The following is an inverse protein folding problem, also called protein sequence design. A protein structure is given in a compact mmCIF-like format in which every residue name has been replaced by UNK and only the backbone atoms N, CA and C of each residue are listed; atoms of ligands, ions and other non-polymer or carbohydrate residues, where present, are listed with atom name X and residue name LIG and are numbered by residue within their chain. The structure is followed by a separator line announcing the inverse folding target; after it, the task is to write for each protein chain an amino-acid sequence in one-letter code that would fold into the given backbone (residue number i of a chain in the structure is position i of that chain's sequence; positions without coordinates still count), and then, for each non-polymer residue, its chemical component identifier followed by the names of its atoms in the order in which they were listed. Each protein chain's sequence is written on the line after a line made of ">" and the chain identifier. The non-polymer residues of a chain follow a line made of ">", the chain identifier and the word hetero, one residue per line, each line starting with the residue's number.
data_IF_213538158061
#
_entry.id   IF_213538158061
#
_cell.length_a   1.000
_cell.length_b   1.000
_cell.length_c   1.000
_cell.angle_alpha   90.00
_cell.angle_beta   90.00
_cell.angle_gamma   90.00
#
_symmetry.space_group_name_H-M   'P 1'
#
loop_
_entity.id
_entity.type
_entity.pdbx_description
1 polymer ?
#
# COMPACT_ATOMS: atom_id res chain seq x y z
N UNK A 1 -4.87 -8.03 13.33
CA UNK A 1 -5.00 -8.52 14.65
C UNK A 1 -6.30 -8.64 15.18
N UNK A 2 -7.70 -8.01 14.40
CA UNK A 2 -8.72 -8.79 15.06
C UNK A 2 -9.18 -10.31 14.66
N UNK A 3 -9.73 -10.45 15.44
CA UNK A 3 -9.86 -12.50 15.61
C UNK A 3 -11.08 -12.40 14.61
N UNK A 4 -11.32 -11.65 13.84
CA UNK A 4 -12.20 -11.91 12.37
C UNK A 4 -11.86 -12.30 11.19
N UNK A 5 -10.59 -11.89 11.72
CA UNK A 5 -8.82 -11.89 10.47
C UNK A 5 -9.33 -13.53 9.63
N UNK A 6 -9.21 -13.83 8.42
CA UNK A 6 -9.49 -14.88 8.02
C UNK A 6 -8.60 -16.00 7.95
N UNK A 7 -6.92 -15.01 7.63
CA UNK A 7 -5.69 -15.08 8.17
C UNK A 7 -4.97 -16.16 8.80
N UNK A 8 -6.73 -15.95 10.24
CA UNK A 8 -5.97 -16.91 11.55
C UNK A 8 -6.02 -18.08 10.97
N UNK A 9 -7.39 -18.21 10.12
CA UNK A 9 -7.71 -20.17 9.96
C UNK A 9 -6.47 -20.70 9.16
N UNK A 10 -6.64 -19.55 8.12
CA UNK A 10 -5.00 -20.11 7.17
C UNK A 10 -3.95 -20.51 7.49
N UNK A 11 -3.68 -19.53 8.82
CA UNK A 11 -2.27 -19.52 9.52
C UNK A 11 -2.61 -21.01 10.62
N UNK A 12 -3.46 -21.65 10.95
CA UNK A 12 -3.81 -22.23 11.82
C UNK A 12 -3.20 -23.63 11.13
N UNK A 13 -3.95 -23.80 9.86
CA UNK A 13 -3.83 -24.71 8.87
C UNK A 13 -2.49 -25.02 8.92
N UNK A 14 -1.65 -23.85 8.70
CA UNK A 14 -0.23 -24.07 8.00
C UNK A 14 0.80 -24.52 8.89
N UNK A 15 0.32 -23.94 10.50
CA UNK A 15 1.10 -24.40 11.53
C UNK A 15 0.60 -25.85 12.16
N UNK A 16 -0.30 -26.66 11.16
CA UNK A 16 -0.70 -27.63 11.62
C UNK A 16 -1.60 -27.74 12.75
N UNK A 17 -2.45 -27.02 13.00
CA UNK A 17 -3.38 -27.02 13.96
C UNK A 17 -2.57 -26.00 15.45
N UNK A 18 -1.38 -25.74 15.68
CA UNK A 18 -0.87 -24.84 16.91
C UNK A 18 -1.27 -23.55 17.15
N UNK A 19 -2.63 -23.62 17.88
CA UNK A 19 -3.10 -22.58 18.57
C UNK A 19 -2.18 -21.78 19.11
N UNK A 20 -1.05 -21.98 19.86
CA UNK A 20 -0.48 -21.09 20.42
C UNK A 20 0.27 -20.53 19.57
N UNK A 21 0.78 -21.11 18.28
CA UNK A 21 1.70 -20.19 17.41
C UNK A 21 0.80 -19.26 17.20
N UNK A 22 -0.66 -19.26 16.66
CA UNK A 22 -1.64 -18.55 15.84
C UNK A 22 -1.87 -17.42 17.21
N UNK A 23 -1.99 -17.50 18.00
CA UNK A 23 -2.52 -16.43 19.27
C UNK A 23 -0.50 -15.71 19.69
N UNK A 24 -0.23 -16.62 19.18
CA UNK A 24 1.33 -15.35 19.58
C UNK A 24 1.72 -14.64 18.22
N UNK A 25 1.57 -15.40 17.27
CA UNK A 25 1.28 -14.45 15.84
C UNK A 25 0.22 -13.12 16.17
N UNK A 26 -1.07 -13.72 16.64
CA UNK A 26 -2.04 -12.43 16.95
C UNK A 26 -1.77 -10.81 17.70
N UNK A 27 -0.82 -11.70 18.96
CA UNK A 27 -0.66 -10.68 19.83
C UNK A 27 0.40 -10.02 19.25
N UNK A 28 1.89 -10.42 18.30
CA UNK A 28 2.72 -9.88 17.77
C UNK A 28 2.01 -8.50 16.59
N UNK A 29 1.24 -9.34 15.78
CA UNK A 29 0.30 -8.28 14.94
C UNK A 29 0.12 -6.94 15.74
N UNK A 30 -0.73 -7.44 17.03
CA UNK A 30 -1.62 -6.59 17.61
C UNK A 30 -0.52 -5.34 17.71
N UNK A 31 0.77 -5.57 18.95
CA UNK A 31 1.35 -5.07 19.32
C UNK A 31 2.34 -4.22 17.91
N UNK A 32 2.62 -4.77 16.92
CA UNK A 32 3.48 -4.05 16.09
C UNK A 32 2.09 -2.98 15.33
N UNK A 33 1.02 -3.34 14.91
CA UNK A 33 0.20 -3.05 14.04
C UNK A 33 -0.87 -2.34 14.44
N UNK A 34 -1.22 -2.20 15.98
CA UNK A 34 -2.68 -2.03 16.37
C UNK A 34 -2.07 -1.19 17.52
N UNK A 35 -1.05 -0.98 17.94
CA UNK A 35 -1.06 -0.99 19.70
C UNK A 35 -0.85 1.14 19.68
N UNK A 36 -1.11 1.73 18.72
CA UNK A 36 -1.34 3.03 18.65
C UNK A 36 -1.99 3.45 17.35
N UNK A 37 -2.32 4.27 17.17
CA UNK A 37 -3.11 5.10 15.65
C UNK A 37 -2.17 5.42 14.88
N UNK A 38 -1.06 5.95 15.14
CA UNK A 38 0.30 6.52 14.62
C UNK A 38 0.59 5.09 13.90
N UNK A 39 0.49 3.85 14.64
CA UNK A 39 0.87 2.57 14.23
C UNK A 39 -0.20 1.74 12.72
N UNK A 40 -1.00 1.89 13.55
CA UNK A 40 -2.37 1.33 12.62
C UNK A 40 -2.01 2.39 10.83
N UNK A 41 -2.00 3.68 11.50
CA UNK A 41 -2.07 4.86 9.70
C UNK A 41 -0.43 4.22 8.95
N UNK A 42 0.54 4.25 10.05
CA UNK A 42 1.91 3.41 9.21
C UNK A 42 1.98 2.51 8.74
N UNK A 43 1.15 1.51 9.16
CA UNK A 43 1.06 -0.13 8.77
C UNK A 43 0.15 0.39 7.33
N UNK A 44 -0.88 1.07 7.82
CA UNK A 44 -1.94 1.34 6.22
C UNK A 44 -1.33 1.69 4.99
N UNK A 45 -0.71 2.71 5.39
CA UNK A 45 -0.23 3.62 4.32
C UNK A 45 1.13 2.73 3.63
N UNK A 46 2.30 2.22 4.57
CA UNK A 46 3.28 1.44 3.76
C UNK A 46 2.63 0.47 3.27
N UNK A 47 1.91 -0.73 3.35
CA UNK A 47 0.98 -1.54 2.26
C UNK A 47 0.43 -1.53 1.28
N UNK A 48 -0.53 0.12 1.52
CA UNK A 48 -0.92 0.77 0.49
C UNK A 48 0.06 1.45 -0.49
N UNK A 49 1.29 2.23 -0.07
CA UNK A 49 2.13 2.10 -0.84
C UNK A 49 2.87 1.25 -1.59
N UNK A 50 2.88 0.07 -1.16
CA UNK A 50 3.62 -1.19 -1.96
C UNK A 50 3.04 -1.77 -3.31
N UNK A 51 1.38 -1.88 -2.78
CA UNK A 51 0.29 -1.81 -3.88
C UNK A 51 0.13 -1.25 -4.84
N UNK A 52 0.55 0.26 -4.39
CA UNK A 52 0.27 0.77 -5.60
C UNK A 52 1.14 0.76 -6.48
N UNK A 53 2.61 0.67 -6.22
CA UNK A 53 4.02 0.27 -6.59
C UNK A 53 3.53 -0.96 -7.82
N UNK A 54 2.81 -2.03 -6.92
CA UNK A 54 2.76 -3.55 -7.82
C UNK A 54 1.73 -2.68 -8.97
N UNK A 55 0.54 -2.15 -8.48
CA UNK A 55 -0.19 -1.39 -9.47
C UNK A 55 0.33 -1.45 -10.53
N UNK A 56 1.42 0.28 -10.65
CA UNK A 56 1.73 0.39 -11.71
C UNK A 56 2.46 -0.56 -12.11
N UNK A 57 3.71 -1.16 -11.52
CA UNK A 57 4.25 -2.35 -12.56
C UNK A 57 3.57 -3.11 -13.35
N UNK A 58 2.48 -3.70 -12.62
CA UNK A 58 1.35 -4.35 -13.60
C UNK A 58 0.96 -3.71 -14.87
N UNK A 59 0.06 -2.82 -14.53
CA UNK A 59 -0.18 -1.57 -15.69
C UNK A 59 1.22 -1.12 -16.97
N UNK A 60 2.18 -1.17 -16.33
CA UNK A 60 3.16 -0.99 -17.42
C UNK A 60 2.95 -1.85 -18.38
N UNK A 61 3.14 -3.33 -17.65
CA UNK A 61 3.77 -4.77 -18.26
C UNK A 61 2.40 -4.91 -19.15
N UNK A 62 1.47 -4.35 -19.16
CA UNK A 62 -0.29 -4.39 -20.20
C UNK A 62 0.48 -3.48 -21.20
N UNK A 63 1.11 -2.29 -20.88
CA UNK A 63 1.07 -2.05 -21.74
C UNK A 63 -0.02 0.05 -21.71
N UNK A 64 0.35 -0.14 -20.13
CA UNK A 64 -1.45 0.75 -19.58
C UNK A 64 0.13 1.88 -18.70
N UNK A 65 -0.20 2.96 -19.21
CA UNK A 65 0.45 3.91 -18.42
C UNK A 65 -0.05 4.71 -17.13
N UNK A 66 0.45 4.77 -16.33
CA UNK A 66 0.25 4.80 -14.73
C UNK A 66 0.38 6.58 -14.50
N UNK A 67 -0.46 7.23 -13.45
CA UNK A 67 0.39 8.96 -12.78
C UNK A 67 -0.59 8.47 -11.27
N UNK A 68 0.71 8.18 -10.40
CA UNK A 68 0.02 8.17 -9.24
C UNK A 68 0.32 9.86 -8.78
N UNK A 69 -0.76 10.19 -7.84
CA UNK A 69 -1.42 11.85 -7.54
C UNK A 69 -1.57 11.53 -5.73
N UNK A 70 -0.73 12.72 -4.99
CA UNK A 70 -0.97 12.83 -3.87
C UNK A 70 -1.68 14.21 -3.05
N UNK A 71 -1.25 14.81 -4.81
CA UNK A 71 -2.12 16.60 -4.99
C UNK A 71 -3.62 16.29 -4.60
N UNK A 72 -4.60 16.04 -3.86
CA UNK A 72 -5.66 15.55 -3.58
C UNK A 72 -6.14 15.81 -2.87
N UNK A 73 -7.71 16.48 -2.78
CA UNK A 73 -8.42 16.68 -1.91
C UNK A 73 -9.28 15.44 -0.61
N UNK A 74 -8.09 15.29 0.20
CA UNK A 74 -8.55 13.83 0.66
C UNK A 74 -10.08 13.58 1.43
N UNK A 75 -10.81 15.05 2.07
CA UNK A 75 -11.40 15.40 2.50
C UNK A 75 -13.01 15.04 1.62
N UNK A 76 -12.61 15.58 0.90
CA UNK A 76 -13.84 15.80 -0.57
C UNK A 76 -13.71 14.38 -1.32
N UNK A 77 -12.89 13.93 -1.41
CA UNK A 77 -12.51 12.34 -1.72
C UNK A 77 -13.75 10.97 -0.16
N UNK A 78 -13.18 11.02 0.89
CA UNK A 78 -13.50 10.54 1.70
C UNK A 78 -15.55 10.78 1.61
N UNK A 79 -15.78 12.17 1.66
CA UNK A 79 -17.33 12.30 1.67
C UNK A 79 -17.54 11.76 0.45
N UNK A 80 -17.15 11.51 -0.83
CA UNK A 80 -18.06 11.97 -2.34
C UNK A 80 -18.30 10.20 -2.50
N UNK A 81 -17.37 9.69 -1.90
CA UNK A 81 -17.09 7.96 -1.92
C UNK A 81 -17.80 7.41 -0.66
N UNK A 82 -18.63 8.07 -0.06
CA UNK A 82 -18.95 7.79 1.56
C UNK A 82 -18.02 6.88 1.95
N UNK A 83 -16.35 6.85 2.29
CA UNK A 83 -15.81 6.46 2.99
C UNK A 83 -16.22 6.21 4.42
N UNK A 84 -15.46 4.94 5.03
CA UNK A 84 -15.70 4.75 6.76
C UNK A 84 -14.81 5.50 7.57
N UNK A 85 -14.97 5.93 8.46
CA UNK A 85 -14.31 6.57 9.10
C UNK A 85 -13.21 6.17 9.53
N UNK A 86 -12.48 4.87 9.93
CA UNK A 86 -11.40 3.86 9.74
C UNK A 86 -10.97 3.81 8.31
N UNK A 87 -11.63 4.92 7.32
CA UNK A 87 -10.91 4.25 5.94
C UNK A 87 -10.36 5.49 5.26
N UNK A 88 -9.24 5.50 5.33
CA UNK A 88 -8.16 6.66 4.68
C UNK A 88 -7.84 6.08 3.05
N UNK A 89 -7.85 7.28 2.09
CA UNK A 89 -7.34 7.65 0.92
C UNK A 89 -5.70 8.04 1.11
N UNK A 90 -4.99 7.19 0.18
CA UNK A 90 -3.64 7.44 0.63
C UNK A 90 -3.47 7.72 -0.43
N UNK A 91 -3.35 7.50 -1.77
CA UNK A 91 -3.21 8.20 -3.26
C UNK A 91 -4.11 7.87 -4.13
N UNK A 92 -4.20 8.88 -5.22
CA UNK A 92 -5.00 8.08 -6.71
C UNK A 92 -3.71 7.59 -7.38
N UNK A 93 -4.38 6.84 -8.68
CA UNK A 93 -3.39 5.84 -9.94
C UNK A 93 -4.59 6.45 -10.81
N UNK A 94 -4.15 7.84 -11.77
CA UNK A 94 -4.69 7.13 -12.75
C UNK A 94 -3.93 6.64 -14.07
N UNK A 95 -5.09 5.43 -14.47
CA UNK A 95 -4.74 4.72 -15.73
C UNK A 95 -5.39 4.76 -16.96
N UNK A 96 -4.59 4.41 -17.92
CA UNK A 96 -4.69 5.18 -19.23
C UNK A 96 -3.37 4.98 -20.26
N UNK A 97 -4.25 5.27 -21.76
CA UNK A 97 -3.44 5.03 -22.87
C UNK A 97 -2.79 6.54 -22.64
N UNK A 98 -1.20 6.91 -22.94
CA UNK A 98 -0.86 7.98 -23.79
C UNK A 98 -1.22 8.58 -24.72
N UNK A 99 -1.48 9.57 -24.67
CA UNK A 99 -1.63 10.43 -26.23
C UNK A 99 -0.28 10.97 -26.88
N UNK A 100 -0.62 9.46 -28.16
CA UNK A 100 0.94 9.83 -28.94
C UNK A 100 0.69 11.25 -29.52
N UNK A 101 -0.15 11.81 -29.40
CA UNK A 101 -0.09 13.28 -30.22
C UNK A 101 0.32 14.73 -29.31
N UNK A 102 0.87 13.91 -27.91
CA UNK A 102 1.23 15.13 -26.68
C UNK A 102 3.07 14.52 -26.88
N UNK A 103 3.46 15.88 -26.66
CA UNK A 103 5.00 15.88 -26.33
C UNK A 103 5.14 15.44 -24.74
N UNK A 104 5.95 14.67 -24.11
CA UNK A 104 6.18 14.52 -22.85
C UNK A 104 7.67 15.46 -22.47
N UNK A 105 7.45 16.05 -21.24
CA UNK A 105 8.50 16.67 -21.11
C UNK A 105 9.76 15.57 -20.94
N UNK A 106 11.15 15.63 -21.01
CA UNK A 106 12.41 15.11 -20.64
C UNK A 106 12.03 14.49 -19.01
N UNK A 107 12.57 13.28 -18.43
CA UNK A 107 12.30 12.76 -17.80
C UNK A 107 13.84 13.34 -16.92
N UNK A 108 13.17 14.09 -16.10
CA UNK A 108 13.59 14.58 -14.49
C UNK A 108 14.92 13.68 -14.27
N UNK A 109 15.71 14.60 -13.66
CA UNK A 109 17.48 13.80 -13.34
C UNK A 109 16.89 12.98 -11.96
N UNK A 110 17.52 11.77 -11.57
CA UNK A 110 17.49 10.82 -11.00
C UNK A 110 18.81 10.55 -10.14
N UNK A 111 19.12 10.55 -8.97
CA UNK A 111 20.14 10.32 -8.10
C UNK A 111 20.70 9.00 -8.52
N UNK A 112 22.32 9.14 -9.06
CA UNK A 112 23.03 7.99 -9.44
C UNK A 112 22.81 6.83 -7.62
N UNK A 113 23.75 5.78 -8.64
CA UNK A 113 23.64 4.54 -7.24
C UNK A 113 24.22 4.96 -6.31
N UNK A 114 25.80 5.70 -5.90
CA UNK A 114 26.43 6.02 -5.13
C UNK A 114 26.04 6.94 -4.22
N UNK A 115 25.15 8.12 -4.73
CA UNK A 115 24.51 8.99 -3.86
C UNK A 115 23.17 8.30 -3.07
N UNK A 116 23.09 6.95 -3.30
CA UNK A 116 21.88 6.38 -2.51
C UNK A 116 22.12 4.95 -2.07
N UNK A 117 23.20 4.88 -2.23
CA UNK A 117 23.44 3.28 -1.67
C UNK A 117 24.98 3.20 -0.82
N UNK A 118 25.33 2.25 -0.07
CA UNK A 118 26.30 2.35 0.82
C UNK A 118 26.63 0.87 0.22
N UNK A 119 28.37 0.15 0.03
CA UNK A 119 28.60 -1.18 0.17
C UNK A 119 29.27 -1.27 1.38
N UNK A 120 28.85 -2.00 2.59
CA UNK A 120 29.57 -2.01 3.62
C UNK A 120 30.23 -3.56 3.97
#
# INVERSE_FOLDING_TARGET
>A
YADSNPVWAEMLQSVGGDEKMVNGAKEAAAFLYGSSDDRKLKFAESNAGLLSMAIMIAAKEYGVDSHPMSGIDFDGIHKEFSLKEEESAVMTIGLGYYDTSKELYPRRPRRLFDEIAAIV
#
